data_IF_231493816754
#
_entry.id   IF_231493816754
#
_cell.length_a   1.000
_cell.length_b   1.000
_cell.length_c   1.000
_cell.angle_alpha   90.00
_cell.angle_beta   90.00
_cell.angle_gamma   90.00
#
_symmetry.space_group_name_H-M   'P 1'
#
loop_
_entity.id
_entity.type
_entity.pdbx_description
1 polymer ?
#
# COMPACT_ATOMS: atom_id res chain seq x y z
N UNK A 1 -2.72 -16.27 -23.97
CA UNK A 1 -4.30 -16.45 -23.14
C UNK A 1 -4.75 -15.37 -22.89
N UNK A 2 -5.34 -14.85 -23.31
CA UNK A 2 -5.89 -13.38 -23.69
C UNK A 2 -7.47 -13.50 -22.43
N UNK A 3 -6.83 -13.02 -21.21
CA UNK A 3 -8.23 -13.29 -20.12
C UNK A 3 -8.64 -12.04 -20.51
N UNK A 4 -10.10 -12.40 -21.64
CA UNK A 4 -11.17 -10.99 -21.80
C UNK A 4 -12.10 -11.04 -20.39
N UNK A 5 -11.74 -9.99 -19.45
CA UNK A 5 -12.44 -9.74 -18.60
C UNK A 5 -13.10 -8.36 -19.34
N UNK A 6 -14.27 -8.83 -19.08
CA UNK A 6 -15.71 -7.73 -19.09
C UNK A 6 -15.79 -6.78 -18.26
N UNK A 7 -15.24 -6.00 -18.19
CA UNK A 7 -14.60 -5.08 -17.68
C UNK A 7 -16.21 -3.83 -17.53
N UNK A 8 -16.76 -3.67 -16.55
CA UNK A 8 -18.55 -2.94 -16.43
C UNK A 8 -17.42 -1.13 -16.94
N UNK A 9 -18.22 -0.66 -17.70
CA UNK A 9 -17.83 0.66 -17.72
C UNK A 9 -17.57 1.66 -16.11
N UNK A 10 -18.16 1.28 -15.25
CA UNK A 10 -17.54 2.51 -14.28
C UNK A 10 -16.19 2.18 -13.56
N UNK A 11 -15.67 0.42 -14.15
CA UNK A 11 -14.67 0.35 -13.30
C UNK A 11 -13.35 0.47 -14.12
N UNK A 12 -13.49 1.08 -15.32
CA UNK A 12 -12.62 1.33 -16.76
C UNK A 12 -11.51 2.01 -16.08
N UNK A 13 -12.52 3.01 -14.89
CA UNK A 13 -11.67 4.33 -14.78
C UNK A 13 -10.50 3.81 -14.03
N UNK A 14 -10.22 3.04 -13.40
CA UNK A 14 -10.14 2.47 -11.90
C UNK A 14 -9.08 1.39 -12.12
N UNK A 15 -9.17 1.06 -13.55
CA UNK A 15 -7.86 0.13 -13.51
C UNK A 15 -7.10 0.57 -15.01
N UNK A 16 -5.86 0.01 -14.87
CA UNK A 16 -4.82 0.58 -16.42
C UNK A 16 -5.75 -0.27 -17.60
N UNK A 17 -5.99 0.35 -18.34
CA UNK A 17 -6.79 -0.09 -19.71
C UNK A 17 -5.71 -0.83 -20.59
N UNK A 18 -5.80 -2.07 -21.16
CA UNK A 18 -5.10 -2.59 -22.84
C UNK A 18 -5.79 -2.26 -23.12
N UNK A 19 -4.53 -1.81 -24.22
CA UNK A 19 -5.05 -0.81 -25.42
C UNK A 19 -4.48 -2.23 -26.61
N UNK A 20 -3.40 -2.94 -26.43
CA UNK A 20 -3.54 -4.04 -27.49
C UNK A 20 -2.40 -5.06 -26.89
N UNK A 21 -2.25 -6.14 -27.51
CA UNK A 21 -1.42 -7.55 -27.17
C UNK A 21 -0.80 -7.64 -28.64
N UNK A 22 0.62 -7.13 -27.99
CA UNK A 22 1.81 -7.92 -29.43
C UNK A 22 2.36 -9.33 -29.43
N UNK A 23 2.26 -10.09 -30.39
CA UNK A 23 3.32 -10.63 -30.35
C UNK A 23 4.14 -11.04 -31.46
N UNK A 24 5.40 -11.51 -30.96
CA UNK A 24 6.46 -11.55 -32.29
C UNK A 24 7.51 -11.82 -31.39
N UNK A 25 8.08 -12.89 -32.44
CA UNK A 25 9.51 -14.14 -32.05
C UNK A 25 9.36 -14.19 -30.71
N UNK A 26 8.12 -15.34 -30.21
CA UNK A 26 7.92 -15.77 -28.93
C UNK A 26 8.05 -14.77 -27.84
N UNK A 27 8.09 -13.67 -27.68
CA UNK A 27 7.67 -11.84 -26.91
C UNK A 27 6.77 -12.02 -27.04
N UNK A 28 5.84 -11.89 -26.01
CA UNK A 28 4.78 -11.17 -25.73
C UNK A 28 4.92 -10.00 -24.95
N UNK A 29 4.29 -8.73 -25.53
CA UNK A 29 4.27 -7.52 -25.56
C UNK A 29 2.61 -6.76 -25.42
N UNK A 30 2.49 -6.48 -23.65
CA UNK A 30 0.90 -5.93 -23.32
C UNK A 30 0.76 -4.20 -23.86
N UNK A 31 0.42 -4.14 -24.21
CA UNK A 31 0.60 -2.11 -24.28
C UNK A 31 -0.65 -1.92 -23.38
N UNK A 32 -0.37 -0.83 -22.60
CA UNK A 32 -1.09 -0.52 -21.67
C UNK A 32 -1.47 0.70 -21.75
N UNK A 33 -2.49 1.79 -21.21
CA UNK A 33 -2.67 3.09 -20.73
C UNK A 33 -1.54 3.33 -20.13
N UNK A 34 -0.98 4.73 -20.66
CA UNK A 34 0.46 5.04 -19.95
C UNK A 34 -0.09 5.98 -18.48
N UNK A 35 0.39 5.82 -17.58
CA UNK A 35 0.26 6.57 -16.13
C UNK A 35 2.31 7.25 -15.68
N UNK A 36 1.51 8.25 -16.79
CA UNK A 36 3.21 9.64 -16.52
C UNK A 36 3.88 9.32 -15.36
N UNK A 37 3.04 9.42 -13.79
CA UNK A 37 3.72 9.59 -12.62
C UNK A 37 4.03 8.51 -12.08
N UNK A 38 4.46 7.00 -12.79
CA UNK A 38 4.34 5.73 -12.88
C UNK A 38 4.27 5.19 -11.39
N UNK A 39 4.60 4.45 -10.22
CA UNK A 39 4.04 3.50 -9.53
C UNK A 39 4.41 4.29 -7.83
N UNK A 40 3.51 4.04 -7.32
CA UNK A 40 3.60 4.44 -5.98
C UNK A 40 4.47 4.07 -5.34
N UNK A 41 5.74 2.90 -5.43
CA UNK A 41 6.72 2.76 -5.04
C UNK A 41 8.06 3.76 -5.08
N UNK A 42 7.65 4.35 -6.61
CA UNK A 42 8.19 5.08 -7.14
C UNK A 42 8.05 6.56 -6.60
N UNK A 43 7.14 7.11 -6.34
CA UNK A 43 6.73 7.91 -5.84
C UNK A 43 7.35 8.08 -4.46
N UNK A 44 7.37 7.20 -3.59
CA UNK A 44 7.85 7.07 -2.30
C UNK A 44 9.59 7.34 -2.62
N UNK A 45 9.97 6.86 -3.07
CA UNK A 45 11.55 6.92 -3.48
C UNK A 45 11.67 8.42 -3.64
N UNK A 46 11.14 9.46 -4.52
CA UNK A 46 11.23 11.12 -4.24
C UNK A 46 10.53 11.11 -3.04
N UNK A 47 9.51 11.15 -2.63
CA UNK A 47 8.67 11.50 -1.66
C UNK A 47 9.16 11.27 -0.74
N UNK A 48 10.17 10.42 -0.05
CA UNK A 48 10.34 9.63 1.27
C UNK A 48 9.15 9.55 2.10
N UNK A 49 8.09 9.75 2.01
CA UNK A 49 6.59 9.52 2.53
C UNK A 49 5.77 10.46 1.91
N UNK A 50 4.57 9.89 1.79
CA UNK A 50 3.50 10.25 1.33
C UNK A 50 2.41 10.91 2.34
N UNK A 51 2.22 11.85 2.15
CA UNK A 51 1.18 12.37 3.41
C UNK A 51 -0.56 11.74 3.49
N UNK A 52 -1.12 12.07 4.43
CA UNK A 52 -2.54 10.83 4.95
C UNK A 52 -3.38 11.76 4.29
N UNK A 53 -3.98 12.79 3.66
CA UNK A 53 -4.40 13.24 3.00
C UNK A 53 -4.62 12.54 1.31
N UNK A 54 -2.83 12.56 1.13
CA UNK A 54 -2.80 12.22 -0.59
C UNK A 54 -3.18 10.51 -0.22
N UNK A 55 -3.06 9.71 0.51
CA UNK A 55 -3.01 8.54 1.32
C UNK A 55 -4.50 8.13 0.67
N UNK A 56 -5.47 9.03 1.55
CA UNK A 56 -7.08 9.01 1.53
C UNK A 56 -7.83 8.86 0.31
N UNK A 57 -6.85 9.52 -0.91
CA UNK A 57 -7.41 9.44 -2.53
C UNK A 57 -6.81 8.05 -2.45
N UNK A 58 -5.77 7.44 -2.51
CA UNK A 58 -5.44 6.52 -2.96
C UNK A 58 -6.39 5.08 -2.58
N UNK A 59 -6.72 5.14 -1.29
CA UNK A 59 -7.59 4.22 -0.36
C UNK A 59 -8.87 4.01 -1.29
N UNK A 60 -9.11 5.40 -1.24
CA UNK A 60 -11.13 5.40 -2.03
C UNK A 60 -10.93 4.77 -3.21
N UNK A 61 -9.68 5.06 -4.09
CA UNK A 61 -10.13 4.29 -5.68
C UNK A 61 -9.65 2.62 -5.13
N UNK A 62 -8.76 2.55 -4.74
CA UNK A 62 -8.48 1.20 -4.07
C UNK A 62 -9.57 0.25 -3.28
N UNK A 63 -10.30 0.85 -2.82
CA UNK A 63 -11.41 0.08 -2.29
C UNK A 63 -12.83 0.35 -2.91
N UNK A 64 -13.42 1.15 -3.74
CA UNK A 64 -14.01 1.18 -4.90
C UNK A 64 -14.14 0.05 -5.66
N UNK A 65 -12.64 -0.46 -6.23
CA UNK A 65 -12.69 -1.01 -6.62
C UNK A 65 -12.76 -2.51 -6.13
N UNK A 66 -12.02 -3.11 -5.55
CA UNK A 66 -12.68 -4.07 -4.80
C UNK A 66 -14.13 -4.29 -3.94
N UNK A 67 -15.01 -3.45 -3.81
CA UNK A 67 -15.94 -3.46 -3.55
C UNK A 67 -17.09 -3.47 -5.23
N UNK A 68 -16.93 -2.68 -5.90
CA UNK A 68 -17.41 -2.89 -7.35
C UNK A 68 -17.88 -4.25 -7.69
N UNK A 69 -16.35 -5.00 -7.17
CA UNK A 69 -15.97 -6.25 -7.59
C UNK A 69 -15.99 -7.63 -7.02
N UNK A 70 -16.93 -7.50 -6.33
CA UNK A 70 -17.32 -8.82 -5.41
C UNK A 70 -17.11 -10.69 -5.48
N UNK A 71 -16.88 -10.25 -7.10
CA UNK A 71 -16.26 -11.84 -7.56
C UNK A 71 -14.91 -11.84 -7.59
N UNK A 72 -13.95 -10.60 -8.10
CA UNK A 72 -12.61 -10.69 -8.69
C UNK A 72 -11.81 -9.99 -7.86
N UNK A 73 -10.60 -11.08 -6.78
CA UNK A 73 -9.54 -10.81 -5.86
C UNK A 73 -8.43 -10.51 -6.77
N UNK A 74 -7.52 -9.72 -6.37
CA UNK A 74 -6.27 -8.69 -7.23
C UNK A 74 -5.25 -9.27 -6.81
N UNK A 75 -5.15 -10.14 -5.67
CA UNK A 75 -3.55 -11.16 -5.51
C UNK A 75 -2.45 -10.59 -5.02
N UNK A 76 -2.19 -9.30 -5.56
CA UNK A 76 -0.79 -8.55 -5.50
C UNK A 76 -1.28 -7.00 -4.98
N UNK A 77 -1.93 -6.50 -4.32
CA UNK A 77 -2.39 -4.98 -3.71
C UNK A 77 -0.74 -5.08 -2.86
N UNK A 78 0.11 -3.94 -3.52
CA UNK A 78 0.93 -3.43 -3.03
C UNK A 78 1.58 -2.02 -3.76
N UNK A 79 2.42 -0.80 -3.11
CA UNK A 79 2.39 0.25 -4.25
C UNK A 79 3.36 0.34 -5.58
N UNK A 80 4.08 -0.71 -6.16
CA UNK A 80 3.96 -0.87 -7.57
C UNK A 80 3.46 -0.88 -8.24
N UNK A 81 2.17 -1.46 -7.84
CA UNK A 81 1.11 -2.12 -8.64
C UNK A 81 -0.35 -0.57 -8.36
N UNK A 82 -0.03 0.55 -7.90
CA UNK A 82 -0.86 1.21 -7.78
C UNK A 82 0.14 2.34 -8.64
N UNK A 83 -0.38 2.73 -9.78
CA UNK A 83 -0.08 3.94 -10.94
C UNK A 83 -0.72 4.83 -10.58
N UNK A 84 -0.43 5.98 -11.07
CA UNK A 84 -0.63 7.56 -10.83
C UNK A 84 0.08 8.58 -12.27
N UNK A 85 -0.79 9.36 -11.92
CA UNK A 85 -0.29 9.91 -13.38
C UNK A 85 -0.89 11.85 -13.07
N UNK A 86 -0.20 12.52 -13.78
CA UNK A 86 -0.31 14.02 -13.36
C UNK A 86 -1.42 14.63 -13.78
N UNK A 87 -2.76 13.88 -14.58
CA UNK A 87 -3.64 14.36 -14.26
C UNK A 87 -4.45 14.39 -12.62
N UNK A 88 -3.65 13.33 -11.98
CA UNK A 88 -4.20 13.24 -10.57
C UNK A 88 -4.98 11.95 -10.60
N UNK A 89 -5.15 10.51 -11.45
CA UNK A 89 -5.57 9.05 -11.50
C UNK A 89 -4.56 8.57 -10.73
N UNK A 90 -5.50 7.68 -10.21
CA UNK A 90 -5.48 6.71 -9.23
C UNK A 90 -5.50 5.72 -10.04
N UNK A 91 -4.96 4.42 -10.63
CA UNK A 91 -5.31 3.68 -11.37
C UNK A 91 -4.55 1.86 -10.68
N UNK A 92 -5.44 1.13 -10.51
CA UNK A 92 -4.40 -0.20 -10.33
C UNK A 92 -4.04 -1.09 -11.44
N UNK A 93 -2.68 -1.72 -11.19
CA UNK A 93 -2.46 -2.62 -12.27
C UNK A 93 -2.01 -4.09 -11.82
N UNK A 94 -2.02 -4.80 -12.88
CA UNK A 94 -1.65 -6.40 -12.46
C UNK A 94 -2.33 -7.48 -12.10
N UNK A 95 -3.47 -7.42 -12.14
CA UNK A 95 -4.64 -7.68 -11.62
C UNK A 95 -4.19 -9.70 -12.10
N UNK A 96 -3.99 -10.58 -10.92
CA UNK A 96 -4.62 -11.77 -10.85
C UNK A 96 -3.92 -12.17 -12.42
N UNK A 97 -3.11 -11.90 -12.94
CA UNK A 97 -2.39 -12.53 -14.18
C UNK A 97 -1.35 -13.48 -13.53
N UNK A 98 -0.62 -13.12 -12.20
CA UNK A 98 -0.10 -13.28 -11.07
C UNK A 98 -0.55 -14.97 -11.04
N UNK A 99 -2.04 -14.92 -10.28
CA UNK A 99 -2.40 -16.07 -10.03
C UNK A 99 -2.44 -17.64 -10.93
N UNK A 100 -2.56 -17.30 -11.99
CA UNK A 100 -2.19 -18.56 -13.06
C UNK A 100 -0.75 -18.39 -13.65
N UNK A 101 -0.21 -17.21 -13.63
CA UNK A 101 1.24 -18.03 -13.82
C UNK A 101 2.64 -18.29 -12.94
N UNK A 102 1.82 -18.12 -11.54
CA UNK A 102 2.77 -17.87 -10.43
C UNK A 102 2.91 -19.89 -10.05
N UNK A 103 1.46 -20.40 -10.54
CA UNK A 103 1.34 -22.31 -10.50
C UNK A 103 2.12 -22.98 -11.55
N UNK A 104 2.40 -21.79 -12.76
CA UNK A 104 3.57 -22.38 -14.03
C UNK A 104 5.04 -21.98 -13.82
N UNK A 105 5.47 -20.51 -13.06
CA UNK A 105 6.60 -20.61 -12.80
C UNK A 105 6.79 -20.32 -11.20
N UNK A 106 6.78 -21.12 -10.69
CA UNK A 106 6.42 -21.54 -8.74
C UNK A 106 8.10 -21.57 -8.25
N UNK A 107 9.16 -20.74 -9.09
CA UNK A 107 10.42 -20.51 -8.44
C UNK A 107 11.35 -19.27 -8.48
N UNK A 108 10.34 -18.74 -9.07
CA UNK A 108 11.60 -16.89 -9.12
C UNK A 108 10.26 -15.42 -8.30
N UNK A 109 9.84 -15.85 -7.26
CA UNK A 109 9.55 -14.47 -6.69
C UNK A 109 9.48 -14.60 -5.28
N UNK A 110 10.42 -13.80 -4.61
CA UNK A 110 10.85 -13.81 -3.77
C UNK A 110 9.79 -12.22 -3.20
N UNK A 111 10.10 -11.56 -3.65
CA UNK A 111 9.64 -10.32 -3.61
C UNK A 111 8.04 -9.81 -3.20
N UNK A 112 7.23 -10.29 -4.01
CA UNK A 112 5.82 -10.77 -3.80
C UNK A 112 5.01 -11.26 -2.51
N UNK A 113 5.33 -11.92 -2.15
CA UNK A 113 5.18 -12.69 -1.01
C UNK A 113 5.13 -11.79 0.74
N UNK A 114 5.58 -10.91 0.58
CA UNK A 114 5.97 -9.70 2.05
C UNK A 114 4.48 -9.22 2.22
N UNK A 115 4.02 -9.11 1.21
CA UNK A 115 2.60 -8.36 1.33
C UNK A 115 1.60 -8.99 1.51
N UNK A 116 1.50 -10.38 2.07
CA UNK A 116 0.68 -11.62 1.93
C UNK A 116 0.26 -11.74 2.87
N UNK A 117 -0.76 -11.70 3.41
CA UNK A 117 -1.79 -12.23 4.71
C UNK A 117 -1.34 -13.64 5.53
N UNK A 118 -1.54 -13.97 6.49
CA UNK A 118 -0.96 -14.83 7.69
C UNK A 118 -1.98 -16.11 7.48
N UNK A 119 -2.99 -15.45 6.66
CA UNK A 119 -3.69 -16.84 6.22
C UNK A 119 -3.47 -17.99 5.56
N UNK A 120 -2.43 -17.72 4.51
CA UNK A 120 -1.64 -18.31 3.81
C UNK A 120 -1.29 -19.75 3.35
N UNK A 121 -0.90 -20.09 4.85
CA UNK A 121 -1.10 -21.77 4.83
C UNK A 121 -2.12 -22.46 4.87
N UNK A 122 -2.55 -22.46 3.59
CA UNK A 122 -3.36 -23.53 3.23
C UNK A 122 -5.13 -23.24 2.89
N UNK A 123 -5.41 -22.21 2.73
CA UNK A 123 -7.19 -21.59 2.41
C UNK A 123 -6.66 -20.68 1.43
N UNK A 124 -8.21 -20.54 0.76
CA UNK A 124 -8.38 -20.10 -0.61
C UNK A 124 -8.34 -18.72 -0.65
N UNK A 125 -7.57 -17.67 -1.33
CA UNK A 125 -7.23 -16.44 -0.94
C UNK A 125 -8.61 -15.68 -1.44
N UNK A 126 -8.65 -14.69 -0.53
CA UNK A 126 -10.18 -13.86 -0.46
C UNK A 126 -9.67 -12.66 -0.67
N UNK A 127 -11.12 -11.92 -0.69
CA UNK A 127 -10.91 -10.61 -0.49
C UNK A 127 -9.99 -9.48 0.48
N UNK A 128 -10.11 -10.49 1.58
CA UNK A 128 -9.73 -9.88 2.98
C UNK A 128 -8.15 -10.20 2.65
N UNK A 129 -7.72 -10.95 2.30
CA UNK A 129 -6.16 -10.57 1.74
C UNK A 129 -5.45 -9.36 0.71
N UNK A 130 -6.62 -8.73 0.04
CA UNK A 130 -6.96 -7.92 -0.82
C UNK A 130 -6.45 -6.48 0.33
N UNK A 131 -7.34 -6.62 1.47
CA UNK A 131 -7.53 -5.34 2.59
C UNK A 131 -6.51 -5.54 3.13
N UNK A 132 -5.87 -6.73 3.84
CA UNK A 132 -4.25 -6.74 4.56
C UNK A 132 -3.34 -6.09 3.95
N UNK A 133 -3.04 -6.42 2.46
CA UNK A 133 -2.00 -6.02 1.54
C UNK A 133 -2.14 -4.38 1.65
N UNK A 134 -3.20 -4.38 1.12
CA UNK A 134 -3.43 -2.63 1.56
C UNK A 134 -3.43 -1.78 3.02
N UNK A 135 -3.48 -2.30 3.65
CA UNK A 135 -2.94 -1.78 5.07
C UNK A 135 -1.45 -1.91 5.34
N UNK A 136 -0.77 -2.87 4.90
CA UNK A 136 0.30 -2.86 4.85
C UNK A 136 1.34 -1.90 3.83
N UNK A 137 0.51 -1.37 3.21
CA UNK A 137 1.21 -0.73 1.98
C UNK A 137 1.02 1.12 2.11
N UNK A 138 -0.47 1.06 2.86
CA UNK A 138 -0.75 2.58 3.34
C UNK A 138 0.75 2.48 4.71
N UNK A 139 0.88 1.67 5.51
CA UNK A 139 1.77 1.42 6.15
C UNK A 139 3.12 1.95 5.81
N UNK A 140 3.53 1.09 4.80
CA UNK A 140 4.84 1.62 4.19
C UNK A 140 4.89 2.88 3.87
N UNK A 141 4.03 3.40 2.74
CA UNK A 141 3.86 4.75 2.19
C UNK A 141 3.85 6.13 2.91
N UNK A 142 3.33 5.53 4.24
CA UNK A 142 3.28 6.69 5.30
C UNK A 142 4.63 7.35 6.02
N UNK A 143 5.05 5.93 6.62
CA UNK A 143 6.62 5.67 7.40
C UNK A 143 7.44 5.92 6.00
N UNK A 144 7.32 5.66 4.70
CA UNK A 144 8.43 5.58 4.06
C UNK A 144 9.60 4.65 3.77
N UNK A 145 8.66 3.04 4.69
CA UNK A 145 10.10 2.01 4.64
C UNK A 145 8.94 1.22 4.99
N UNK A 146 8.86 -0.48 4.42
CA UNK A 146 8.76 -1.54 4.05
C UNK A 146 8.24 -1.61 5.50
N UNK A 147 7.42 -2.03 6.52
CA UNK A 147 6.46 -2.14 7.78
C UNK A 147 7.35 -3.29 8.93
N UNK A 148 7.71 -4.15 8.15
CA UNK A 148 7.92 -5.44 8.47
C UNK A 148 10.14 -5.80 8.50
N UNK A 149 10.59 -6.25 9.61
CA UNK A 149 10.29 -5.37 11.29
C UNK A 149 9.83 -4.17 11.16
N UNK A 150 8.93 -4.09 12.23
CA UNK A 150 8.59 -2.81 12.59
C UNK A 150 9.95 -1.50 13.18
N UNK A 151 9.48 -0.48 12.77
CA UNK A 151 10.98 0.54 12.93
C UNK A 151 10.65 1.31 14.63
N UNK A 152 12.09 0.83 15.23
CA UNK A 152 12.25 1.37 16.85
C UNK A 152 11.91 2.48 17.38
N UNK A 153 11.55 2.76 18.30
CA UNK A 153 12.01 4.50 18.86
C UNK A 153 12.77 5.45 18.10
N UNK A 154 14.24 4.92 18.24
CA UNK A 154 15.40 5.86 17.53
C UNK A 154 15.15 5.76 15.97
N UNK A 155 14.62 4.97 14.92
CA UNK A 155 14.51 5.09 13.83
C UNK A 155 13.28 6.15 13.54
N UNK A 156 12.29 5.83 14.49
CA UNK A 156 10.70 6.69 14.49
C UNK A 156 10.88 8.40 14.65
N UNK A 157 12.12 8.40 15.71
CA UNK A 157 12.34 9.52 15.76
C UNK A 157 13.14 10.31 15.06
N UNK A 158 14.31 9.68 14.26
CA UNK A 158 15.11 9.67 13.16
C UNK A 158 13.74 10.04 11.84
N UNK A 159 12.73 9.42 11.89
CA UNK A 159 11.80 9.47 10.49
C UNK A 159 11.18 10.81 10.82
N UNK A 160 10.06 10.91 12.27
CA UNK A 160 9.43 12.24 12.36
C UNK A 160 9.70 12.90 13.01
N UNK A 161 11.01 12.94 13.47
CA UNK A 161 11.59 14.29 14.97
C UNK A 161 10.94 13.90 16.21
N UNK A 162 10.90 14.55 16.93
CA UNK A 162 10.46 14.54 19.04
C UNK A 162 9.13 14.30 18.55
N UNK A 163 8.11 14.50 17.39
CA UNK A 163 6.47 14.14 17.68
C UNK A 163 6.17 12.62 17.85
N UNK A 164 7.29 11.67 17.87
CA UNK A 164 6.57 10.32 17.91
C UNK A 164 6.93 9.57 19.08
N UNK A 165 7.15 9.80 19.93
CA UNK A 165 7.03 9.99 21.82
C UNK A 165 5.79 9.02 21.95
N UNK A 166 6.09 7.71 22.41
CA UNK A 166 5.13 6.77 23.00
C UNK A 166 4.79 7.44 24.40
N UNK A 167 3.17 7.48 24.82
CA UNK A 167 3.26 8.38 26.07
C UNK A 167 3.89 7.57 27.62
N UNK A 168 4.47 8.52 27.99
CA UNK A 168 5.23 7.60 29.10
C UNK A 168 4.31 7.14 30.39
N UNK A 169 4.55 5.55 30.64
CA UNK A 169 3.69 4.93 31.50
C UNK A 169 4.43 5.99 32.63
N UNK A 170 2.90 6.54 33.19
CA UNK A 170 3.16 6.98 34.71
C UNK A 170 3.64 5.33 35.73
N UNK A 171 4.64 5.67 36.37
CA UNK A 171 4.91 4.41 37.52
C UNK A 171 6.14 5.01 38.13
N UNK A 172 5.84 4.86 39.66
CA UNK A 172 6.29 5.25 40.52
C UNK A 172 7.98 4.85 40.32
N UNK A 173 8.76 5.71 40.68
CA UNK A 173 10.50 5.05 40.81
C UNK A 173 10.41 4.20 41.88
N UNK A 174 10.54 3.27 41.86
CA UNK A 174 11.61 1.46 42.55
C UNK A 174 12.44 0.68 41.61
N UNK A 175 13.69 0.91 41.27
CA UNK A 175 14.70 -0.09 41.60
C UNK A 175 14.26 -1.25 40.50
N UNK A 176 15.06 -0.99 39.39
CA UNK A 176 15.43 -2.15 38.67
C UNK A 176 16.92 -1.61 37.81
N UNK A 177 17.97 -2.55 38.26
CA UNK A 177 19.36 -2.14 38.17
C UNK A 177 19.61 -2.54 36.76
N UNK A 178 20.01 -1.65 36.12
CA UNK A 178 20.19 -1.96 34.18
C UNK A 178 21.80 -2.11 34.17
N UNK A 179 22.13 -3.15 33.29
CA UNK A 179 23.35 -3.32 33.00
C UNK A 179 23.78 -2.81 31.82
N UNK A 180 24.86 -2.08 31.92
CA UNK A 180 25.92 -1.61 30.83
C UNK A 180 25.66 -1.57 29.74
N UNK A 181 25.45 -0.06 29.04
CA UNK A 181 25.12 0.48 27.88
C UNK A 181 26.68 -0.02 27.20
N UNK A 182 26.70 -0.79 25.86
CA UNK A 182 27.90 -0.92 25.16
C UNK A 182 27.58 -0.27 23.76
N UNK A 183 28.03 0.95 23.74
CA UNK A 183 28.34 1.35 22.36
C UNK A 183 28.84 0.81 21.55
N UNK A 184 28.15 0.70 20.26
CA UNK A 184 28.67 0.51 18.56
C UNK A 184 27.90 1.01 17.22
N UNK A 185 28.61 1.81 17.02
CA UNK A 185 28.11 2.08 15.29
C UNK A 185 27.54 1.93 14.89
N UNK A 186 27.02 3.41 13.64
CA UNK A 186 26.78 3.49 12.62
C UNK A 186 26.66 2.47 11.56
N UNK A 187 26.23 1.35 11.70
CA UNK A 187 25.76 0.75 10.24
C UNK A 187 24.99 -0.30 10.57
N UNK A 188 23.91 -0.31 9.32
CA UNK A 188 23.30 -1.54 8.43
C UNK A 188 22.98 -2.78 9.69
N UNK A 189 21.70 -2.85 10.06
CA UNK A 189 21.02 -3.59 10.38
C UNK A 189 20.97 -4.76 9.22
N UNK A 190 20.90 -6.29 8.99
CA UNK A 190 20.94 -7.11 7.85
C UNK A 190 19.55 -7.00 7.05
N UNK A 191 18.93 -6.97 6.31
CA UNK A 191 17.81 -6.56 5.96
C UNK A 191 17.67 -8.51 6.18
N UNK A 192 15.92 -8.83 6.75
CA UNK A 192 15.53 -10.33 7.14
C UNK A 192 15.54 -10.62 6.21
N UNK A 193 15.47 -11.82 6.43
CA UNK A 193 15.42 -12.86 5.22
C UNK A 193 13.99 -13.36 5.13
N UNK A 194 13.55 -14.06 3.60
CA UNK A 194 11.97 -14.27 3.57
C UNK A 194 11.46 -15.14 4.18
N UNK A 195 12.11 -16.36 4.66
CA UNK A 195 11.57 -16.76 5.89
C UNK A 195 11.42 -16.32 7.12
N UNK A 196 12.15 -15.47 7.76
CA UNK A 196 12.31 -14.83 8.74
C UNK A 196 10.91 -13.60 9.06
N UNK A 197 10.34 -13.11 7.81
CA UNK A 197 9.91 -12.21 7.02
C UNK A 197 8.10 -12.93 7.64
N UNK A 198 7.99 -14.09 6.16
CA UNK A 198 6.76 -14.90 6.10
C UNK A 198 6.47 -15.33 7.65
N UNK A 199 7.51 -15.35 8.92
CA UNK A 199 7.46 -16.26 9.96
C UNK A 199 6.74 -14.44 10.75
N UNK A 200 7.12 -13.75 11.41
CA UNK A 200 6.86 -12.42 11.59
C UNK A 200 5.71 -12.19 11.21
N UNK A 201 5.39 -12.55 9.85
CA UNK A 201 3.90 -12.00 9.32
C UNK A 201 2.66 -13.32 10.35
N UNK A 202 3.02 -14.18 10.38
CA UNK A 202 2.48 -15.52 10.73
C UNK A 202 2.15 -15.12 12.28
N UNK A 203 3.39 -14.87 13.00
CA UNK A 203 2.74 -15.11 14.56
C UNK A 203 3.35 -13.97 15.32
N UNK A 204 3.98 -12.78 14.79
CA UNK A 204 3.90 -11.46 15.23
C UNK A 204 3.35 -10.43 15.09
N UNK A 205 2.75 -9.45 16.26
CA UNK A 205 1.66 -8.87 16.16
C UNK A 205 1.56 -7.43 14.25
N UNK A 206 1.04 -7.57 13.98
CA UNK A 206 0.69 -6.66 12.73
C UNK A 206 1.31 -5.30 13.15
N UNK A 207 1.88 -4.76 12.12
CA UNK A 207 2.25 -3.20 11.94
C UNK A 207 1.50 -2.25 12.03
N UNK A 208 2.06 -1.10 12.77
CA UNK A 208 0.62 0.11 13.56
C UNK A 208 1.64 1.16 13.10
N UNK A 209 0.78 2.41 12.12
CA UNK A 209 1.31 3.85 12.25
C UNK A 209 1.48 4.25 13.79
N UNK A 210 2.69 5.04 14.25
CA UNK A 210 2.87 5.62 14.82
C UNK A 210 2.13 6.70 15.69
N UNK A 211 1.62 6.64 16.68
CA UNK A 211 0.98 7.35 17.63
C UNK A 211 1.68 9.06 17.79
N UNK A 212 0.91 10.21 17.90
CA UNK A 212 0.99 11.49 17.56
C UNK A 212 1.57 11.73 16.71
N UNK A 213 1.66 11.04 15.20
CA UNK A 213 2.40 11.46 14.00
C UNK A 213 1.18 11.68 13.21
N UNK A 214 -0.12 10.31 13.22
CA UNK A 214 -0.75 10.45 12.04
C UNK A 214 -2.33 10.14 12.80
N UNK A 215 -3.49 10.56 12.28
CA UNK A 215 -4.97 11.25 12.84
C UNK A 215 -5.27 9.73 13.27
N UNK A 216 -6.27 9.94 14.41
CA UNK A 216 -6.78 8.78 14.98
C UNK A 216 -7.72 7.82 14.10
N UNK A 217 -8.32 8.69 13.13
CA UNK A 217 -8.95 8.07 12.15
C UNK A 217 -8.48 6.92 11.00
N UNK A 218 -6.93 7.03 10.79
CA UNK A 218 -6.28 6.67 9.88
C UNK A 218 -5.58 5.60 11.14
N UNK A 219 -5.05 6.04 11.36
CA UNK A 219 -4.88 4.44 12.69
C UNK A 219 -5.72 3.60 12.96
N UNK A 220 -6.89 3.79 12.91
CA UNK A 220 -8.14 2.95 13.24
C UNK A 220 -8.13 2.02 12.11
N UNK A 221 -8.55 3.03 10.82
CA UNK A 221 -8.81 2.34 9.32
C UNK A 221 -7.20 1.36 9.37
N UNK A 222 -6.27 1.87 9.20
CA UNK A 222 -5.20 0.49 9.26
C UNK A 222 -5.20 -0.52 10.22
N UNK A 223 -5.27 0.17 11.46
CA UNK A 223 -5.74 -0.97 12.26
C UNK A 223 -6.60 -1.60 11.48
N UNK A 224 -8.16 -2.26 11.22
CA UNK A 224 -8.88 -2.49 11.19
C UNK A 224 -8.60 -3.28 9.39
N UNK A 225 -7.60 -2.82 8.91
CA UNK A 225 -7.04 -3.58 7.73
C UNK A 225 -5.79 -4.99 8.07
N UNK A 226 -5.14 -4.68 9.27
CA UNK A 226 -4.08 -5.02 9.33
C UNK A 226 -4.61 -6.31 10.95
N UNK A 227 -6.21 -6.47 11.04
CA UNK A 227 -6.72 -7.53 12.22
C UNK A 227 -5.89 -8.83 11.35
N UNK A 228 -5.04 -9.86 12.11
CA UNK A 228 -4.37 -11.08 11.66
C UNK A 228 -5.63 -12.44 11.40
N UNK A 229 -6.40 -12.37 11.94
CA UNK A 229 -7.83 -12.80 11.36
C UNK A 229 -8.80 -12.63 10.63
N UNK A 230 -9.21 -13.16 9.49
CA UNK A 230 -9.82 -12.56 8.04
C UNK A 230 -11.07 -12.46 8.57
N UNK A 231 -11.65 -13.17 9.29
CA UNK A 231 -12.98 -13.44 9.94
C UNK A 231 -13.27 -12.18 10.71
N UNK A 232 -12.33 -11.47 11.28
CA UNK A 232 -12.89 -10.58 12.16
C UNK A 232 -12.12 -8.88 11.45
N UNK A 233 -11.28 -9.57 10.69
CA UNK A 233 -10.66 -8.49 9.80
C UNK A 233 -11.60 -7.37 9.10
N UNK A 234 -11.74 -6.03 9.07
CA UNK A 234 -12.92 -5.23 9.04
C UNK A 234 -13.63 -5.76 6.90
N UNK A 235 -14.39 -6.12 6.55
CA UNK A 235 -15.30 -6.21 5.41
C UNK A 235 -14.67 -5.00 4.56
N UNK A 236 -15.24 -4.87 3.43
CA UNK A 236 -15.26 -3.79 2.08
C UNK A 236 -15.93 -2.62 2.72
N UNK A 237 -17.20 -3.10 3.45
CA UNK A 237 -18.28 -2.41 3.34
C UNK A 237 -18.29 -1.39 5.03
N UNK A 238 -17.95 -1.91 5.80
CA UNK A 238 -17.02 -1.68 6.93
C UNK A 238 -16.21 -0.47 6.76
N UNK A 239 -15.34 -0.74 5.86
CA UNK A 239 -14.29 0.46 5.54
C UNK A 239 -14.59 1.42 4.79
N UNK A 240 -15.81 1.41 3.74
CA UNK A 240 -16.26 2.56 3.21
C UNK A 240 -17.12 3.33 3.91
N UNK A 241 -17.50 2.79 5.41
CA UNK A 241 -17.94 3.82 6.36
C UNK A 241 -17.15 4.50 7.10
N UNK A 242 -16.09 4.13 7.20
CA UNK A 242 -15.27 4.32 8.03
C UNK A 242 -14.63 5.92 7.99
N UNK A 243 -14.60 6.17 9.44
CA UNK A 243 -14.29 7.84 9.65
C UNK A 243 -13.63 8.61 8.32
N UNK A 244 -12.27 7.90 8.65
CA UNK A 244 -11.25 8.09 7.80
C UNK A 244 -11.56 8.40 6.16
N UNK A 245 -12.18 7.54 5.58
CA UNK A 245 -12.94 7.18 4.19
C UNK A 245 -13.70 8.78 4.19
N UNK A 246 -14.53 8.90 5.36
CA UNK A 246 -16.13 9.76 4.65
C UNK A 246 -15.22 11.40 4.91
N UNK A 247 -13.99 10.96 6.20
CA UNK A 247 -12.88 12.33 5.99
C UNK A 247 -12.46 12.90 4.65
N UNK A 248 -12.00 11.78 3.84
CA UNK A 248 -11.03 11.95 3.06
C UNK A 248 -11.90 12.08 1.24
N UNK A 249 -13.41 12.14 1.90
CA UNK A 249 -14.35 12.30 0.52
C UNK A 249 -14.67 14.21 0.69
N UNK A 250 -15.08 14.16 1.92
CA UNK A 250 -15.10 15.34 1.74
C UNK A 250 -14.01 16.48 1.41
N UNK A 251 -12.77 16.21 1.75
CA UNK A 251 -11.50 17.06 1.84
C UNK A 251 -11.15 17.35 0.21
N UNK A 252 -10.83 18.33 -0.34
CA UNK A 252 -10.42 18.58 -1.36
C UNK A 252 -9.09 18.57 -1.53
N UNK A 253 -8.16 17.29 -1.97
CA UNK A 253 -7.09 17.35 -1.94
C UNK A 253 -6.50 17.48 -3.51
N UNK A 254 -5.36 18.46 -3.67
CA UNK A 254 -4.55 18.54 -4.94
C UNK A 254 -3.63 17.52 -5.34
N UNK A 255 -3.94 16.46 -5.47
CA UNK A 255 -3.28 15.27 -5.32
C UNK A 255 -2.51 15.74 -6.63
N UNK A 256 -2.91 16.10 -7.84
CA UNK A 256 -2.48 16.40 -9.09
C UNK A 256 -1.45 17.41 -9.07
N UNK A 257 -1.31 18.72 -8.06
CA UNK A 257 -0.10 19.30 -8.12
C UNK A 257 0.91 18.97 -6.98
N UNK A 258 0.15 18.35 -6.21
CA UNK A 258 1.79 17.54 -5.16
C UNK A 258 2.25 16.29 -6.06
N UNK A 259 1.80 15.68 -6.92
CA UNK A 259 2.48 14.86 -7.50
C UNK A 259 3.30 15.19 -8.91
N UNK A 260 2.76 16.25 -9.43
CA UNK A 260 3.30 16.88 -10.41
C UNK A 260 5.12 17.87 -9.14
N UNK A 261 4.81 18.14 -8.38
CA UNK A 261 5.84 18.62 -7.84
C UNK A 261 6.61 17.85 -7.04
N UNK A 262 6.40 16.93 -6.57
CA UNK A 262 7.46 15.68 -5.77
C UNK A 262 7.96 15.18 -7.07
N UNK A 263 7.14 15.01 -8.68
CA UNK A 263 8.20 13.90 -9.37
C UNK A 263 8.75 15.35 -10.49
N UNK A 264 8.41 16.56 -10.08
CA UNK A 264 8.86 17.20 -11.18
C UNK A 264 8.45 17.40 -12.86
N UNK A 265 7.26 17.20 -12.75
CA UNK A 265 6.27 16.51 -14.08
C UNK A 265 5.91 18.25 -14.08
N UNK A 266 5.25 18.76 -15.30
CA UNK A 266 4.67 19.39 -15.85
C UNK A 266 3.13 19.53 -15.67
N UNK A 267 2.74 19.99 -15.10
CA UNK A 267 1.10 20.25 -14.97
C UNK A 267 0.27 20.19 -15.95
N UNK A 268 0.04 18.93 -17.22
CA UNK A 268 -0.98 19.06 -18.14
C UNK A 268 -2.04 20.54 -18.19
N UNK A 269 -1.99 20.95 -18.87
CA UNK A 269 -2.67 22.44 -19.02
C UNK A 269 -3.79 21.88 -20.15
N UNK A 270 -4.83 21.97 -18.50
CA UNK A 270 -6.41 21.51 -19.24
C UNK A 270 -6.39 21.82 -20.82
N UNK A 271 -7.01 20.79 -21.59
CA UNK A 271 -7.65 21.50 -23.07
C UNK A 271 -8.59 22.01 -22.73
N UNK A 272 -8.18 23.49 -23.09
CA UNK A 272 -9.59 24.80 -23.18
C UNK A 272 -10.33 24.00 -24.20
N UNK A 273 -11.47 23.42 -23.90
CA UNK A 273 -12.56 23.35 -24.78
C UNK A 273 -13.06 24.36 -25.80
N UNK A 274 -12.01 24.15 -26.76
CA UNK A 274 -12.42 25.42 -28.06
C UNK A 274 -13.64 25.10 -28.36
N UNK A 275 -14.71 26.03 -27.91
CA UNK A 275 -15.79 26.50 -28.70
C UNK A 275 -15.49 26.60 -29.88
N UNK A 276 -16.11 25.60 -30.81
CA UNK A 276 -16.84 25.90 -31.74
C UNK A 276 -18.00 24.60 -31.91
#
# INVERSE_FOLDING_TARGET
>A
MLIHLEIKPAIRNQIIRELQVLHDDGEISICMEHMDGGSLDQVLKEAKRIPEEILGRSVLRGLAYLREKHQIMHRDVKPSNILVNSRGEIKLCDFGVSGQLIDSMANSFVGTRSYMSSGLQGTHYSVQSDIWSMGLSLVELSIGRYPIPPPDAKELEAIFGRCARPPRPSLPLSLVSVPHCVGHGMDSRPAMAIFELLDYIVNEPPPKLPSGVFSPQFQEFVHKCLIKNPAERADLKMLMGHAFIKRSEAEEVDFAGWLCRTLRLNQPSTPTRTAV
#
